data_IF_432441267174
#
_entry.id   IF_432441267174
#
_cell.length_a   1.000
_cell.length_b   1.000
_cell.length_c   1.000
_cell.angle_alpha   90.00
_cell.angle_beta   90.00
_cell.angle_gamma   90.00
#
_symmetry.space_group_name_H-M   'P 1'
#
loop_
_entity.id
_entity.type
_entity.pdbx_description
1 polymer ?
#
# COMPACT_ATOMS: atom_id res chain seq x y z
N UNK A 1 13.89 -15.30 -7.37
CA UNK A 1 12.41 -15.42 -7.55
C UNK A 1 11.76 -14.59 -6.50
N UNK A 2 12.26 -13.17 -7.23
CA UNK A 2 12.18 -12.08 -6.50
C UNK A 2 10.24 -11.19 -7.04
N UNK A 3 9.28 -12.27 -7.21
CA UNK A 3 8.14 -11.57 -8.06
C UNK A 3 6.84 -12.00 -6.56
N UNK A 4 7.54 -12.56 -5.55
CA UNK A 4 6.33 -13.02 -4.60
C UNK A 4 5.75 -11.57 -3.87
N UNK A 5 6.19 -10.68 -3.96
CA UNK A 5 6.12 -9.08 -3.61
C UNK A 5 4.97 -8.64 -4.37
N UNK A 6 5.21 -8.87 -5.59
CA UNK A 6 4.11 -7.68 -6.91
C UNK A 6 2.74 -8.43 -6.23
N UNK A 7 2.35 -9.97 -5.77
CA UNK A 7 0.78 -10.28 -5.67
C UNK A 7 0.32 -9.16 -4.06
N UNK A 8 1.37 -8.94 -3.41
CA UNK A 8 0.58 -8.25 -2.58
C UNK A 8 0.06 -6.59 -2.76
N UNK A 9 1.24 -6.25 -3.70
CA UNK A 9 0.80 -4.72 -4.25
C UNK A 9 -0.33 -5.07 -4.87
N UNK A 10 -0.23 -6.01 -6.03
CA UNK A 10 -1.45 -6.25 -6.91
C UNK A 10 -2.87 -6.21 -6.09
N UNK A 11 -2.71 -6.97 -4.85
CA UNK A 11 -4.17 -7.00 -3.80
C UNK A 11 -4.51 -5.97 -3.13
N UNK A 12 -3.52 -5.47 -2.71
CA UNK A 12 -3.86 -4.16 -1.96
C UNK A 12 -3.99 -2.90 -3.04
N UNK A 13 -3.53 -2.62 -4.07
CA UNK A 13 -3.87 -1.88 -5.35
C UNK A 13 -5.48 -2.12 -5.68
N UNK A 14 -5.46 -3.03 -6.60
CA UNK A 14 -6.76 -3.60 -6.40
C UNK A 14 -7.77 -2.96 -5.26
N UNK A 15 -7.66 -3.39 -4.33
CA UNK A 15 -8.50 -3.47 -2.88
C UNK A 15 -8.95 -1.33 -3.10
N UNK A 16 -7.60 -0.79 -2.98
CA UNK A 16 -7.79 0.65 -2.74
C UNK A 16 -8.48 1.41 -4.46
N UNK A 17 -8.25 0.63 -5.37
CA UNK A 17 -9.42 0.89 -6.64
C UNK A 17 -10.39 0.87 -6.32
N UNK A 18 -10.93 -0.43 -5.79
CA UNK A 18 -12.62 -0.70 -5.66
C UNK A 18 -12.63 0.01 -4.72
N UNK A 19 -12.16 0.83 -3.81
CA UNK A 19 -12.60 1.06 -2.29
C UNK A 19 -13.14 2.84 -3.14
N UNK A 20 -12.32 3.07 -3.87
CA UNK A 20 -11.75 4.64 -4.21
C UNK A 20 -13.04 4.74 -5.50
N UNK A 21 -13.54 3.65 -6.38
CA UNK A 21 -14.62 3.99 -7.25
C UNK A 21 -16.02 3.96 -6.86
N UNK A 22 -16.12 3.16 -5.55
CA UNK A 22 -17.27 2.65 -4.64
C UNK A 22 -17.52 4.15 -4.05
N UNK A 23 -16.92 5.07 -3.34
CA UNK A 23 -15.97 6.20 -2.77
C UNK A 23 -16.13 7.26 -3.55
N UNK A 24 -15.92 7.19 -4.57
CA UNK A 24 -15.81 8.06 -5.72
C UNK A 24 -15.96 9.78 -5.42
N UNK A 25 -17.34 9.85 -4.60
CA UNK A 25 -17.16 11.43 -4.32
C UNK A 25 -16.33 12.14 -2.80
N UNK A 26 -16.22 11.08 -1.95
CA UNK A 26 -15.52 11.27 -0.51
C UNK A 26 -13.44 10.81 -1.69
N UNK A 27 -13.48 10.20 -2.42
CA UNK A 27 -12.01 10.29 -2.77
C UNK A 27 -11.60 11.53 -3.59
N UNK A 28 -12.58 12.35 -4.11
CA UNK A 28 -12.79 13.20 -4.57
C UNK A 28 -12.76 14.33 -3.61
N UNK A 29 -13.45 14.72 -2.73
CA UNK A 29 -13.54 15.46 -1.88
C UNK A 29 -12.10 15.46 -0.84
N UNK A 30 -11.45 14.04 -0.84
CA UNK A 30 -9.97 14.00 -0.07
C UNK A 30 -8.96 14.59 -1.24
N UNK A 31 -8.94 13.95 -2.42
CA UNK A 31 -7.82 14.79 -3.30
C UNK A 31 -8.15 16.65 -2.98
N UNK A 32 -9.69 16.73 -3.26
CA UNK A 32 -9.38 18.90 -3.19
C UNK A 32 -9.21 19.22 -2.01
N UNK A 33 -8.98 18.33 -1.04
CA UNK A 33 -8.37 18.36 0.90
C UNK A 33 -7.20 18.86 0.68
N UNK A 34 -6.86 17.90 -0.21
CA UNK A 34 -4.96 17.98 -0.19
C UNK A 34 -4.33 17.91 -1.47
N UNK A 35 -4.52 18.91 -2.12
CA UNK A 35 -4.53 19.10 -3.61
C UNK A 35 -2.48 18.69 -3.52
N UNK A 36 -1.83 19.24 -2.67
CA UNK A 36 -0.05 19.45 -2.60
C UNK A 36 0.44 17.75 -2.50
N UNK A 37 -0.22 16.91 -1.30
CA UNK A 37 0.19 15.98 -1.20
C UNK A 37 -0.43 14.98 -2.17
N UNK A 38 -1.58 15.26 -2.81
CA UNK A 38 -1.92 14.27 -4.26
C UNK A 38 -1.23 14.56 -5.23
N UNK A 39 -0.65 16.21 -5.86
CA UNK A 39 0.12 16.05 -6.77
C UNK A 39 1.42 15.72 -6.64
N UNK A 40 2.15 15.52 -5.53
CA UNK A 40 3.40 15.18 -4.73
C UNK A 40 3.74 13.63 -5.13
N UNK A 41 2.30 13.15 -4.25
CA UNK A 41 2.37 11.36 -4.83
C UNK A 41 2.14 11.23 -6.30
N UNK A 42 1.53 11.98 -7.01
CA UNK A 42 1.72 11.70 -8.65
C UNK A 42 2.84 12.23 -9.24
N UNK A 43 3.44 13.35 -9.36
CA UNK A 43 4.69 13.70 -9.93
C UNK A 43 5.79 12.70 -9.29
N UNK A 44 6.02 12.20 -8.12
CA UNK A 44 6.69 11.42 -7.62
C UNK A 44 6.67 9.90 -8.23
N UNK A 45 5.40 9.33 -7.76
CA UNK A 45 5.41 7.69 -8.94
C UNK A 45 5.66 8.00 -10.21
N UNK A 46 5.05 8.96 -10.92
CA UNK A 46 5.08 9.25 -12.44
C UNK A 46 6.29 9.32 -12.73
N UNK A 47 7.25 10.60 -12.00
CA UNK A 47 8.46 11.01 -12.16
C UNK A 47 9.42 9.49 -12.05
N UNK A 48 8.90 8.54 -11.36
CA UNK A 48 9.72 7.46 -10.97
C UNK A 48 9.42 6.26 -12.17
N UNK A 49 8.65 5.90 -13.19
CA UNK A 49 8.04 5.46 -14.07
C UNK A 49 8.76 5.95 -15.17
N UNK A 50 8.67 7.36 -15.07
CA UNK A 50 9.58 7.73 -16.36
C UNK A 50 11.03 7.22 -16.34
N UNK A 51 11.35 7.57 -15.28
CA UNK A 51 12.66 6.95 -15.03
C UNK A 51 13.50 5.97 -14.89
N UNK A 52 12.57 5.15 -14.61
CA UNK A 52 12.61 3.37 -15.07
C UNK A 52 12.16 3.25 -16.23
N UNK A 53 11.09 3.78 -17.05
CA UNK A 53 11.66 4.07 -18.75
C UNK A 53 12.55 3.88 -19.23
N UNK A 54 12.96 5.14 -19.22
CA UNK A 54 14.74 5.50 -19.48
C UNK A 54 15.41 4.27 -19.07
N UNK A 55 15.40 4.01 -17.96
CA UNK A 55 17.07 3.33 -17.25
C UNK A 55 16.59 1.68 -17.62
N UNK A 56 15.66 1.51 -17.97
CA UNK A 56 15.15 0.02 -18.20
C UNK A 56 16.43 -0.62 -19.20
N UNK A 57 16.39 -0.20 -20.44
CA UNK A 57 17.49 -0.43 -21.63
C UNK A 57 18.74 -0.53 -20.86
N UNK A 58 18.87 -0.13 -20.17
CA UNK A 58 20.47 0.58 -19.30
C UNK A 58 21.10 -0.66 -18.66
N UNK A 59 19.91 -1.36 -17.52
CA UNK A 59 19.99 -2.20 -16.81
C UNK A 59 18.58 -2.71 -15.94
N UNK A 60 18.58 -4.13 -16.38
CA UNK A 60 17.35 -4.82 -16.15
C UNK A 60 17.09 -5.22 -14.83
N UNK A 61 18.01 -4.21 -14.12
CA UNK A 61 17.54 -4.55 -12.59
C UNK A 61 16.43 -4.43 -11.81
N UNK A 62 15.76 -5.14 -10.73
CA UNK A 62 14.86 -4.80 -9.85
C UNK A 62 14.62 -3.92 -8.95
N UNK A 63 15.79 -3.06 -8.94
CA UNK A 63 16.03 -2.21 -7.86
C UNK A 63 15.08 -1.07 -7.51
N UNK A 64 14.71 -1.10 -8.51
CA UNK A 64 13.75 0.15 -9.12
C UNK A 64 12.59 -0.47 -8.18
N UNK A 65 12.13 -1.15 -8.80
CA UNK A 65 10.75 -1.90 -8.93
C UNK A 65 10.44 -1.75 -7.34
N UNK A 66 11.76 -2.84 -6.46
CA UNK A 66 12.34 -2.74 -4.74
C UNK A 66 11.95 -1.23 -4.22
N UNK A 67 12.59 -0.25 -4.70
CA UNK A 67 12.94 0.87 -4.26
C UNK A 67 11.34 1.60 -3.66
N UNK A 68 10.89 1.80 -4.54
CA UNK A 68 9.61 2.03 -4.87
C UNK A 68 7.78 0.98 -3.91
N UNK A 69 8.67 -0.29 -3.53
CA UNK A 69 7.45 -1.09 -3.68
C UNK A 69 6.79 -0.32 -1.55
N UNK A 70 7.83 -0.11 -0.89
CA UNK A 70 7.53 0.51 0.32
C UNK A 70 6.89 1.76 0.56
N UNK A 71 7.42 3.10 -0.27
CA UNK A 71 6.35 3.67 -0.72
C UNK A 71 5.28 3.87 -0.78
N UNK A 72 5.30 2.92 -2.10
CA UNK A 72 3.80 2.36 -2.81
C UNK A 72 3.10 1.50 -2.07
N UNK A 73 3.27 0.43 -0.86
CA UNK A 73 2.05 0.05 0.27
C UNK A 73 1.95 1.06 1.26
N UNK A 74 3.17 1.56 1.71
CA UNK A 74 2.93 2.95 2.70
C UNK A 74 1.29 3.90 2.18
N UNK A 75 2.18 4.29 0.64
CA UNK A 75 0.77 5.17 0.36
C UNK A 75 -0.82 4.46 0.16
N UNK A 76 -0.68 3.24 -0.25
CA UNK A 76 -1.98 2.71 -0.17
C UNK A 76 -2.33 2.82 1.05
N UNK A 77 -1.70 1.77 2.05
CA UNK A 77 -2.17 1.90 3.22
C UNK A 77 -3.26 2.92 4.17
N UNK A 78 -2.30 4.47 3.53
CA UNK A 78 -2.66 5.71 4.18
C UNK A 78 -3.66 5.79 3.32
N UNK A 79 -4.12 5.89 1.93
CA UNK A 79 -5.54 5.97 1.57
C UNK A 79 -6.70 5.24 1.79
N UNK A 80 -6.21 4.17 2.00
CA UNK A 80 -7.08 3.03 2.61
C UNK A 80 -7.78 3.62 4.21
N UNK A 81 -6.95 3.92 5.09
CA UNK A 81 -6.52 4.24 6.55
C UNK A 81 -8.02 5.65 5.84
N UNK A 82 -7.75 6.58 5.73
CA UNK A 82 -8.51 7.74 5.49
C UNK A 82 -10.05 7.65 4.77
N UNK A 83 -9.83 6.67 3.94
CA UNK A 83 -11.12 6.32 2.87
C UNK A 83 -12.08 5.60 4.18
N UNK A 84 -11.71 4.94 5.11
CA UNK A 84 -13.00 4.16 5.58
C UNK A 84 -12.90 4.67 7.26
N UNK A 85 -12.03 5.66 7.38
CA UNK A 85 -12.68 6.72 8.99
C UNK A 85 -13.77 7.16 9.28
N UNK A 86 -14.04 8.07 7.70
CA UNK A 86 -15.38 9.01 7.95
C UNK A 86 -16.54 7.94 7.56
N UNK A 87 -16.57 6.97 7.41
CA UNK A 87 -17.82 5.74 7.08
C UNK A 87 -18.40 5.55 8.14
N UNK A 88 -17.97 4.97 9.35
CA UNK A 88 -18.27 4.38 10.44
C UNK A 88 -19.01 5.10 11.31
N UNK A 89 -18.57 6.80 11.66
CA UNK A 89 -18.92 7.05 12.98
C UNK A 89 -20.30 7.62 12.57
N UNK A 90 -20.90 7.78 11.39
CA UNK A 90 -21.96 8.66 10.97
C UNK A 90 -23.09 7.43 11.49
N UNK A 91 -22.43 5.88 11.18
CA UNK A 91 -23.40 4.29 11.70
C UNK A 91 -23.20 4.09 13.16
N UNK A 92 -22.45 4.57 13.51
CA UNK A 92 -22.52 3.85 15.23
C UNK A 92 -22.75 5.22 16.09
N UNK A 93 -23.57 5.76 15.62
CA UNK A 93 -24.04 6.96 16.84
C UNK A 93 -25.33 6.68 17.77
N UNK A 94 -25.53 5.23 18.01
CA UNK A 94 -27.00 4.65 18.33
C UNK A 94 -26.57 4.04 19.64
N UNK A 95 -25.60 2.93 19.89
CA UNK A 95 -25.53 2.22 21.05
C UNK A 95 -24.27 0.80 20.87
N UNK A 96 -23.42 0.99 21.63
CA UNK A 96 -22.39 -0.47 21.90
C UNK A 96 -20.70 0.88 21.58
N UNK A 97 -20.32 0.75 22.69
CA UNK A 97 -19.30 1.28 23.16
C UNK A 97 -18.09 0.38 23.31
N UNK A 98 -17.68 -0.08 21.79
CA UNK A 98 -16.91 -0.45 21.33
C UNK A 98 -16.00 -0.66 19.66
N UNK A 99 -16.12 0.60 19.47
CA UNK A 99 -16.06 0.70 18.27
C UNK A 99 -14.57 0.19 17.59
N UNK A 100 -14.84 -1.16 17.33
CA UNK A 100 -13.61 -2.03 16.66
C UNK A 100 -13.25 -1.60 14.98
N UNK A 101 -12.46 -0.76 14.54
CA UNK A 101 -12.52 -0.18 13.28
C UNK A 101 -12.08 -1.06 12.85
N UNK A 102 -13.15 -1.14 11.43
CA UNK A 102 -13.09 -2.60 10.77
C UNK A 102 -11.44 -2.26 9.99
N UNK A 103 -11.39 -0.99 9.36
CA UNK A 103 -10.08 -0.80 9.35
C UNK A 103 -8.75 -0.50 10.05
N UNK A 104 -8.92 -0.45 11.11
CA UNK A 104 -7.42 -0.93 12.21
C UNK A 104 -7.78 -2.52 11.80
N UNK A 105 -8.35 -3.33 12.00
CA UNK A 105 -8.91 -4.89 12.17
C UNK A 105 -7.82 -5.27 10.85
N UNK A 106 -8.29 -4.82 9.40
CA UNK A 106 -7.70 -5.14 8.29
C UNK A 106 -6.13 -4.39 7.99
N UNK A 107 -5.58 -3.22 9.08
CA UNK A 107 -4.61 -2.50 9.11
C UNK A 107 -3.58 -3.06 9.65
N UNK A 108 -4.58 -4.20 10.95
CA UNK A 108 -3.65 -4.48 11.81
C UNK A 108 -3.51 -6.12 11.30
N UNK A 109 -3.98 -6.70 10.28
CA UNK A 109 -4.36 -8.22 9.75
C UNK A 109 -3.28 -8.13 9.05
N UNK A 110 -3.36 -6.71 7.82
CA UNK A 110 -2.02 -6.86 6.85
C UNK A 110 -0.26 -6.51 7.67
N UNK A 111 -0.61 -5.70 8.49
CA UNK A 111 0.33 -5.86 9.31
C UNK A 111 1.27 -6.84 9.95
N UNK A 112 0.06 -8.21 10.97
CA UNK A 112 0.53 -9.06 11.27
C UNK A 112 1.07 -10.25 9.90
N UNK A 113 0.23 -10.10 8.97
CA UNK A 113 0.60 -11.16 7.15
C UNK A 113 2.44 -10.50 7.34
N UNK A 114 2.29 -8.85 7.02
CA UNK A 114 3.75 -8.59 6.63
C UNK A 114 4.67 -8.64 7.72
N UNK A 115 4.57 -8.93 9.28
CA UNK A 115 5.42 -8.95 10.21
C UNK A 115 5.85 -11.16 9.63
N UNK A 116 5.06 -11.41 9.43
CA UNK A 116 4.34 -13.01 9.55
C UNK A 116 5.96 -13.57 8.17
N UNK A 117 5.30 -12.81 7.05
CA UNK A 117 6.10 -12.76 5.65
C UNK A 117 7.54 -12.19 6.04
N UNK A 118 7.61 -11.17 6.56
CA UNK A 118 9.03 -10.84 7.01
C UNK A 118 10.04 -11.35 7.94
N UNK A 119 9.29 -12.08 9.17
CA UNK A 119 10.18 -13.35 9.79
C UNK A 119 10.57 -14.38 8.56
N UNK A 120 9.73 -14.76 8.27
CA UNK A 120 9.98 -16.22 7.25
C UNK A 120 11.06 -15.38 5.94
N UNK A 121 11.00 -14.56 5.06
CA UNK A 121 12.13 -13.81 4.49
C UNK A 121 13.31 -13.88 5.71
N UNK A 122 13.63 -13.03 6.55
CA UNK A 122 14.37 -12.84 6.64
C UNK A 122 15.10 -13.79 7.60
N UNK A 123 14.55 -15.02 8.25
CA UNK A 123 15.01 -16.06 9.02
C UNK A 123 15.33 -17.55 7.86
N UNK A 124 14.45 -17.73 6.90
CA UNK A 124 14.54 -18.69 5.76
C UNK A 124 14.90 -18.33 5.01
N UNK A 125 14.97 -17.33 4.20
CA UNK A 125 15.21 -16.66 2.45
C UNK A 125 16.95 -16.14 2.74
N UNK A 126 17.10 -15.31 3.72
CA UNK A 126 18.58 -14.84 3.76
C UNK A 126 19.51 -15.83 4.04
N UNK A 127 19.44 -16.60 5.16
CA UNK A 127 19.99 -17.82 5.15
C UNK A 127 20.12 -19.14 4.32
N UNK A 128 19.08 -19.14 3.24
CA UNK A 128 19.50 -20.23 1.99
C UNK A 128 20.08 -19.15 0.67
N UNK A 129 19.77 -17.70 0.77
CA UNK A 129 20.19 -17.03 0.06
C UNK A 129 21.60 -16.72 0.20
N UNK A 130 21.91 -16.25 1.49
CA UNK A 130 23.79 -15.66 1.57
C UNK A 130 24.68 -16.78 2.34
N UNK A 131 23.61 -17.75 2.51
CA UNK A 131 24.27 -18.78 3.56
C UNK A 131 24.92 -20.25 2.94
N UNK A 132 24.79 -20.28 1.91
CA UNK A 132 25.11 -21.10 0.73
C UNK A 132 25.52 -22.52 1.26
N UNK A 133 24.13 -23.40 1.91
CA UNK A 133 23.98 -24.70 2.10
C UNK A 133 23.22 -24.91 0.84
#
# INVERSE_FOLDING_TARGET
NSYGYLIYFALLAGFVVTVCLVNRQKTIALIKKYPALSLFVSCFFGGYLLLYAWYWPISSGNRFVLALFSPAMFTLAFALYRLFEPQLLVKAKQNAQQTVHLGQLLNWAILAVLLVDGFFILTMRVGTVYGGF
#
